data_IF_116136107270
#
_entry.id   IF_116136107270
#
_cell.length_a   1.000
_cell.length_b   1.000
_cell.length_c   1.000
_cell.angle_alpha   90.00
_cell.angle_beta   90.00
_cell.angle_gamma   90.00
#
_symmetry.space_group_name_H-M   'P 1'
#
loop_
_entity.id
_entity.type
_entity.pdbx_description
1 polymer ?
#
# COMPACT_ATOMS: atom_id res chain seq x y z
N UNK A 1 -5.79 26.59 17.68
CA UNK A 1 -7.24 26.02 17.08
C UNK A 1 -8.01 26.69 16.46
N UNK A 2 -8.18 26.59 15.19
CA UNK A 2 -9.11 27.66 14.36
C UNK A 2 -10.82 27.16 15.19
N UNK A 3 -11.76 27.68 14.85
CA UNK A 3 -13.21 27.44 15.01
C UNK A 3 -13.77 26.40 13.97
N UNK A 4 -12.59 26.03 12.74
CA UNK A 4 -13.24 25.54 11.62
C UNK A 4 -12.64 23.79 12.26
N UNK A 5 -11.42 23.60 12.48
CA UNK A 5 -10.90 22.25 13.11
C UNK A 5 -11.70 21.91 14.86
N UNK A 6 -11.99 22.65 15.66
CA UNK A 6 -13.21 22.17 17.07
C UNK A 6 -14.50 21.88 16.50
N UNK A 7 -15.22 22.63 14.99
CA UNK A 7 -16.27 22.51 14.80
C UNK A 7 -16.54 20.91 14.10
N UNK A 8 -15.07 20.53 13.92
CA UNK A 8 -15.18 19.66 12.79
C UNK A 8 -15.19 18.55 13.12
N UNK A 9 -13.98 18.44 14.46
CA UNK A 9 -13.79 17.40 16.17
C UNK A 9 -15.07 17.01 16.60
N UNK A 10 -16.15 18.33 16.48
CA UNK A 10 -17.28 18.20 17.46
C UNK A 10 -18.21 17.21 16.44
N UNK A 11 -18.04 17.91 14.92
CA UNK A 11 -19.11 16.64 14.34
C UNK A 11 -18.75 15.45 13.77
N UNK A 12 -17.13 15.46 13.81
CA UNK A 12 -16.85 13.63 13.85
C UNK A 12 -17.07 12.87 14.78
N UNK A 13 -16.92 13.36 16.26
CA UNK A 13 -17.58 13.16 17.49
C UNK A 13 -18.99 12.65 17.53
N UNK A 14 -19.75 13.39 16.83
CA UNK A 14 -21.04 12.63 17.09
C UNK A 14 -21.35 11.66 16.34
N UNK A 15 -22.55 11.10 17.03
CA UNK A 15 -22.94 9.55 16.14
C UNK A 15 -23.54 9.68 14.92
N UNK A 16 -22.58 9.15 14.11
CA UNK A 16 -22.93 8.91 12.86
C UNK A 16 -22.01 9.87 11.65
N UNK A 17 -21.46 11.04 12.47
CA UNK A 17 -20.56 12.12 11.83
C UNK A 17 -19.78 11.38 10.96
N UNK A 18 -18.74 10.32 11.79
CA UNK A 18 -17.73 10.16 10.86
C UNK A 18 -18.19 9.10 9.82
N UNK A 19 -18.71 8.07 9.89
CA UNK A 19 -19.31 7.44 8.46
C UNK A 19 -20.08 8.48 7.98
N UNK A 20 -20.91 9.45 7.89
CA UNK A 20 -21.45 9.66 7.40
C UNK A 20 -20.67 10.92 6.35
N UNK A 21 -19.47 10.97 6.65
CA UNK A 21 -18.04 12.08 6.20
C UNK A 21 -17.32 11.31 5.46
N UNK A 22 -16.66 10.39 6.11
CA UNK A 22 -15.50 9.54 5.55
C UNK A 22 -16.51 8.19 3.77
N UNK A 23 -17.30 7.72 4.67
CA UNK A 23 -17.99 6.21 4.31
C UNK A 23 -19.50 6.46 3.94
N UNK A 24 -20.02 8.06 3.04
CA UNK A 24 -20.96 7.86 2.58
C UNK A 24 -22.08 6.57 1.92
N UNK A 25 -23.10 6.11 2.00
CA UNK A 25 -23.29 4.87 2.06
C UNK A 25 -24.00 4.71 0.05
N UNK A 26 -23.14 5.78 -0.78
CA UNK A 26 -23.13 6.31 -2.30
C UNK A 26 -22.04 5.56 -2.91
N UNK A 27 -21.76 6.07 -4.05
CA UNK A 27 -20.99 5.13 -5.00
C UNK A 27 -19.27 6.20 -4.53
N UNK A 28 -19.40 7.42 -3.70
CA UNK A 28 -18.24 8.41 -3.54
C UNK A 28 -17.95 7.65 -2.30
N UNK A 29 -18.69 7.21 -1.34
CA UNK A 29 -17.62 6.17 0.12
C UNK A 29 -17.80 5.04 -0.61
N UNK A 30 -18.40 4.18 -1.68
CA UNK A 30 -17.38 3.53 -2.11
C UNK A 30 -16.02 3.41 -3.10
N UNK A 31 -16.02 4.39 -3.49
CA UNK A 31 -14.66 5.05 -4.42
C UNK A 31 -13.74 4.80 -3.38
N UNK A 32 -13.93 5.80 -2.00
CA UNK A 32 -13.13 6.55 -1.09
C UNK A 32 -12.62 5.24 -0.15
N UNK A 33 -13.44 3.90 -0.18
CA UNK A 33 -12.67 2.82 0.47
C UNK A 33 -11.74 2.12 -0.45
N UNK A 34 -12.00 2.13 -1.62
CA UNK A 34 -11.45 1.42 -2.35
C UNK A 34 -9.59 2.24 -3.07
N UNK A 35 -9.72 3.38 -2.66
CA UNK A 35 -8.72 4.16 -2.62
C UNK A 35 -7.85 4.21 -1.70
N UNK A 36 -8.55 3.99 -0.42
CA UNK A 36 -8.00 3.60 0.93
C UNK A 36 -7.41 2.01 0.86
N UNK A 37 -8.19 1.37 0.51
CA UNK A 37 -7.67 -0.20 0.33
C UNK A 37 -6.20 -0.32 -0.82
N UNK A 38 -6.54 0.63 -1.89
CA UNK A 38 -4.88 0.33 -2.51
C UNK A 38 -4.04 1.31 -2.43
N UNK A 39 -4.09 2.35 -1.10
CA UNK A 39 -3.21 2.41 -0.92
C UNK A 39 -2.39 1.81 0.33
N UNK A 40 -3.24 1.20 1.17
CA UNK A 40 -2.95 0.08 2.48
C UNK A 40 -2.04 -1.37 1.72
N UNK A 41 -2.99 -1.81 0.74
CA UNK A 41 -3.13 -2.75 0.28
C UNK A 41 -1.83 -2.89 -1.02
N UNK A 42 -1.82 -3.83 -1.65
CA UNK A 42 -1.23 -3.97 -2.52
C UNK A 42 -1.89 -5.52 -3.28
N UNK A 43 -2.59 -5.46 -4.16
CA UNK A 43 -3.67 -6.62 -4.82
C UNK A 43 -3.24 -6.82 -6.17
N UNK A 44 -1.84 -7.44 -6.11
CA UNK A 44 -1.55 -7.56 -7.30
C UNK A 44 -2.30 -8.88 -8.31
N UNK A 45 -2.51 -9.62 -7.74
CA UNK A 45 -3.22 -10.73 -7.95
C UNK A 45 -4.83 -10.38 -7.31
N UNK A 46 -5.74 -9.51 -7.10
CA UNK A 46 -6.64 -9.23 -6.52
C UNK A 46 -7.66 -8.07 -7.37
N UNK A 47 -8.76 -7.93 -7.66
CA UNK A 47 -9.66 -6.94 -8.21
C UNK A 47 -10.59 -6.64 -7.10
N UNK A 48 -10.61 -5.71 -6.13
CA UNK A 48 -11.67 -5.03 -5.73
C UNK A 48 -12.66 -4.37 -6.21
N UNK A 49 -13.94 -5.28 -5.80
CA UNK A 49 -15.21 -5.20 -7.02
C UNK A 49 -16.36 -4.26 -6.39
N UNK A 50 -16.51 -4.60 -4.91
CA UNK A 50 -17.36 -3.72 -4.41
C UNK A 50 -16.96 -3.59 -2.82
N UNK A 51 -17.58 -2.89 -2.51
CA UNK A 51 -18.00 -2.59 -0.75
C UNK A 51 -19.23 -2.41 -0.08
N UNK A 52 -19.53 -4.27 1.37
CA UNK A 52 -20.71 -3.96 0.85
C UNK A 52 -20.68 -3.87 2.84
N UNK A 53 -19.83 -3.76 3.22
CA UNK A 53 -20.44 -2.84 4.25
C UNK A 53 -18.98 -2.21 5.05
N UNK A 54 -19.13 -1.13 5.78
CA UNK A 54 -18.28 -0.26 6.16
C UNK A 54 -18.73 -0.09 8.11
N UNK A 55 -17.36 -0.51 9.09
CA UNK A 55 -17.88 -0.34 10.18
C UNK A 55 -16.37 0.08 10.92
N UNK A 56 -16.78 1.37 11.53
CA UNK A 56 -15.49 1.67 12.47
C UNK A 56 -15.29 0.83 13.64
N UNK A 57 -14.23 0.42 13.84
CA UNK A 57 -13.77 -0.46 14.95
C UNK A 57 -13.29 0.24 15.91
N UNK A 58 -12.58 1.56 16.08
CA UNK A 58 -11.64 2.11 16.78
C UNK A 58 -11.59 3.38 16.50
N UNK A 59 -11.61 4.74 17.54
CA UNK A 59 -11.24 5.98 16.91
C UNK A 59 -10.87 6.27 18.01
N UNK A 60 -9.31 7.52 17.75
CA UNK A 60 -8.88 8.47 18.68
C UNK A 60 -8.11 9.13 18.39
N UNK A 61 -8.86 10.79 18.76
CA UNK A 61 -7.91 11.69 18.63
C UNK A 61 -7.38 11.98 19.11
N UNK A 62 -6.40 13.47 18.27
CA UNK A 62 -5.02 14.07 18.74
C UNK A 62 -4.02 12.48 19.22
N UNK A 63 -3.73 12.18 18.14
CA UNK A 63 -3.03 10.81 18.11
C UNK A 63 -1.01 11.05 17.85
N UNK A 64 -0.42 11.12 19.16
CA UNK A 64 0.82 11.24 19.06
C UNK A 64 2.01 10.25 18.36
N UNK A 65 2.18 11.21 16.91
CA UNK A 65 3.35 10.23 16.18
C UNK A 65 4.64 10.50 16.85
N UNK A 66 5.97 9.55 17.30
CA UNK A 66 6.82 10.29 17.30
C UNK A 66 7.76 9.24 16.24
N UNK A 67 9.07 10.69 16.05
CA UNK A 67 9.90 9.57 15.49
C UNK A 67 10.44 8.84 15.99
N UNK A 68 10.94 7.31 15.24
CA UNK A 68 11.78 6.51 16.05
C UNK A 68 13.01 6.79 15.36
N UNK A 69 13.86 6.30 16.24
CA UNK A 69 15.24 6.25 16.24
C UNK A 69 15.86 5.21 16.10
N UNK A 70 16.40 4.31 15.40
CA UNK A 70 17.12 3.13 15.47
C UNK A 70 19.08 3.28 15.48
N UNK A 71 19.27 3.12 16.74
CA UNK A 71 20.59 3.52 16.67
C UNK A 71 21.76 1.89 16.83
N UNK A 72 22.18 1.27 15.96
CA UNK A 72 22.41 0.61 15.84
C UNK A 72 24.59 0.23 16.07
N UNK A 73 24.82 -0.47 16.88
CA UNK A 73 25.74 0.40 17.64
C UNK A 73 26.92 -1.58 17.68
N UNK A 74 28.03 -1.31 18.68
CA UNK A 74 28.85 -2.56 18.77
C UNK A 74 29.27 -2.13 19.96
N UNK A 75 28.61 -2.97 21.43
CA UNK A 75 29.55 -2.87 22.51
C UNK A 75 30.50 -4.27 22.61
N UNK A 76 31.66 -3.59 22.93
CA UNK A 76 32.83 -4.47 23.09
C UNK A 76 33.20 -3.86 24.76
N UNK A 77 33.61 -5.59 25.23
CA UNK A 77 34.28 -5.52 26.27
C UNK A 77 35.36 -6.60 26.06
N UNK A 78 36.74 -5.45 26.48
CA UNK A 78 37.73 -6.09 26.12
C UNK A 78 38.78 -6.51 27.79
N UNK A 79 38.19 -6.44 28.95
CA UNK A 79 38.91 -7.22 30.10
C UNK A 79 37.85 -7.34 30.68
N UNK A 80 37.66 -8.54 31.48
CA UNK A 80 38.53 -10.22 31.74
C UNK A 80 38.57 -10.83 30.29
N UNK A 81 37.44 -11.04 29.89
CA UNK A 81 36.76 -11.69 28.25
C UNK A 81 36.68 -10.77 27.52
N UNK A 82 37.45 -11.16 26.05
CA UNK A 82 36.72 -10.32 24.34
C UNK A 82 35.52 -10.61 24.67
N UNK A 83 34.67 -10.11 24.41
CA UNK A 83 33.09 -9.78 24.27
C UNK A 83 32.82 -9.04 23.13
N UNK A 84 32.13 -8.94 22.13
CA UNK A 84 31.46 -8.47 21.18
C UNK A 84 29.82 -8.69 21.06
N UNK A 85 28.94 -7.72 21.40
CA UNK A 85 27.68 -7.38 21.47
C UNK A 85 27.67 -6.36 20.38
N UNK A 86 26.66 -7.38 19.48
CA UNK A 86 25.94 -6.35 18.54
C UNK A 86 25.03 -5.45 19.37
N UNK A 87 24.61 -4.30 19.53
CA UNK A 87 23.63 -3.55 19.88
C UNK A 87 22.41 -3.12 18.90
N UNK A 88 21.62 -3.29 19.11
CA UNK A 88 20.27 -2.59 18.33
C UNK A 88 19.32 -1.83 19.14
N UNK A 89 19.26 -0.44 19.22
CA UNK A 89 18.60 0.33 20.62
C UNK A 89 18.00 0.42 19.46
N UNK A 90 15.95 0.73 20.02
CA UNK A 90 14.90 1.27 19.06
C UNK A 90 14.80 2.01 20.33
N UNK A 91 13.99 3.53 19.74
CA UNK A 91 14.02 4.55 20.72
C UNK A 91 13.10 5.59 20.03
N UNK A 92 12.43 6.47 21.13
CA UNK A 92 11.99 7.71 20.43
C UNK A 92 13.16 8.85 20.15
N UNK A 93 13.29 9.27 19.11
CA UNK A 93 13.97 10.68 18.99
C UNK A 93 13.66 11.26 20.41
N UNK A 94 14.62 11.49 21.23
CA UNK A 94 14.71 12.79 22.44
C UNK A 94 14.69 13.99 21.80
N UNK A 95 13.73 14.77 22.12
CA UNK A 95 13.52 16.12 22.04
C UNK A 95 13.04 16.68 20.41
N UNK A 96 13.17 15.63 19.66
CA UNK A 96 11.93 16.49 18.46
C UNK A 96 10.46 15.67 19.21
N UNK A 97 9.94 17.09 18.59
CA UNK A 97 7.94 17.23 18.92
C UNK A 97 7.31 16.24 18.39
N UNK A 98 6.01 15.97 18.72
CA UNK A 98 5.41 14.85 17.83
C UNK A 98 4.82 15.32 16.72
N UNK A 99 4.30 14.55 15.61
CA UNK A 99 3.65 15.21 14.39
C UNK A 99 2.15 14.32 15.04
N UNK A 100 1.14 15.50 15.19
CA UNK A 100 -0.49 15.14 15.27
C UNK A 100 -1.01 14.77 14.53
N UNK A 101 -1.48 13.51 14.70
CA UNK A 101 -2.63 13.20 14.07
C UNK A 101 -4.35 13.28 14.43
N UNK A 102 -4.91 14.62 13.99
CA UNK A 102 -6.47 14.95 14.42
C UNK A 102 -7.05 13.90 15.09
N UNK A 103 -7.45 12.63 14.62
CA UNK A 103 -7.84 11.51 14.57
C UNK A 103 -7.42 10.52 13.85
N UNK A 104 -7.00 9.20 14.32
CA UNK A 104 -6.64 8.08 13.91
C UNK A 104 -8.17 6.94 13.83
N UNK A 105 -7.87 6.36 13.03
CA UNK A 105 -9.56 5.33 12.77
C UNK A 105 -8.96 4.27 12.45
N UNK A 106 -9.85 3.09 12.71
CA UNK A 106 -9.92 2.19 12.38
C UNK A 106 -11.26 1.40 11.74
N UNK A 107 -10.81 0.80 11.08
CA UNK A 107 -12.15 1.29 10.12
C UNK A 107 -12.12 -0.76 9.06
N UNK A 108 -12.92 -1.16 9.92
CA UNK A 108 -13.36 -2.99 9.37
C UNK A 108 -14.48 -2.44 7.63
N UNK A 109 -13.60 -2.75 6.70
CA UNK A 109 -14.13 -2.71 5.32
C UNK A 109 -14.88 -4.56 5.26
N UNK A 110 -16.00 -4.94 4.71
CA UNK A 110 -16.14 -6.27 3.91
C UNK A 110 -16.24 -5.77 2.56
N UNK A 111 -15.33 -6.05 1.74
CA UNK A 111 -15.31 -6.10 0.39
C UNK A 111 -15.33 -7.21 -0.65
N UNK A 112 -16.17 -7.22 -1.28
CA UNK A 112 -15.78 -8.25 -2.78
C UNK A 112 -14.58 -7.98 -3.32
N UNK A 113 -13.90 -9.38 -2.96
CA UNK A 113 -12.24 -9.18 -3.76
C UNK A 113 -12.32 -10.46 -4.78
N UNK A 114 -12.00 -9.84 -6.18
CA UNK A 114 -12.08 -11.44 -7.13
C UNK A 114 -10.36 -11.66 -7.23
N UNK A 115 -10.29 -12.69 -6.61
CA UNK A 115 -8.67 -13.26 -6.76
C UNK A 115 -8.39 -14.07 -7.27
N UNK A 116 -7.34 -13.75 -8.31
CA UNK A 116 -6.63 -14.47 -9.26
C UNK A 116 -5.92 -15.68 -8.57
N UNK A 117 -5.59 -16.81 -7.95
CA UNK A 117 -5.32 -17.76 -7.12
C UNK A 117 -3.86 -18.19 -8.17
N UNK A 118 -3.54 -17.88 -9.27
CA UNK A 118 -2.34 -17.83 -10.46
C UNK A 118 -2.60 -19.68 -10.50
N UNK A 119 -3.89 -20.24 -10.21
CA UNK A 119 -3.95 -21.74 -9.96
C UNK A 119 -2.73 -22.07 -11.27
N UNK A 120 -2.15 -22.94 -11.11
CA UNK A 120 -0.69 -23.72 -12.39
C UNK A 120 -2.11 -24.76 -12.42
N UNK A 121 -2.50 -24.68 -13.77
CA UNK A 121 -2.98 -26.18 -14.75
C UNK A 121 -1.53 -27.12 -15.32
N UNK A 122 -0.57 -26.56 -15.57
CA UNK A 122 0.77 -27.61 -15.65
C UNK A 122 1.97 -26.43 -15.89
N UNK A 123 2.71 -27.45 -15.14
CA UNK A 123 3.90 -27.20 -14.77
C UNK A 123 4.78 -28.13 -15.69
N UNK A 124 5.43 -28.10 -17.14
CA UNK A 124 6.00 -28.76 -18.41
C UNK A 124 7.56 -28.15 -17.85
N UNK A 125 8.38 -29.07 -17.34
CA UNK A 125 9.91 -29.35 -16.73
C UNK A 125 10.15 -29.51 -17.97
N UNK A 126 10.54 -28.97 -19.02
CA UNK A 126 11.07 -29.72 -20.56
C UNK A 126 12.72 -29.50 -20.19
N UNK A 127 13.43 -30.73 -20.80
CA UNK A 127 14.50 -30.18 -20.92
C UNK A 127 14.84 -29.72 -22.22
N UNK A 128 15.78 -28.77 -22.17
CA UNK A 128 15.81 -27.68 -23.32
C UNK A 128 15.44 -28.76 -24.79
N UNK A 129 16.52 -29.80 -24.51
CA UNK A 129 17.01 -30.77 -25.93
C UNK A 129 18.11 -29.73 -26.39
N UNK A 130 18.84 -30.83 -27.60
CA UNK A 130 19.67 -30.20 -28.39
C UNK A 130 19.08 -29.27 -29.52
N UNK A 131 19.72 -27.95 -29.59
CA UNK A 131 19.58 -27.14 -30.69
C UNK A 131 20.85 -26.75 -31.43
N UNK A 132 20.64 -26.65 -32.52
CA UNK A 132 22.01 -26.39 -33.20
C UNK A 132 22.23 -24.90 -33.54
N UNK A 133 21.58 -24.16 -33.50
CA UNK A 133 21.65 -23.15 -34.31
C UNK A 133 20.76 -21.56 -32.41
N UNK A 134 20.71 -21.08 -32.84
CA UNK A 134 19.90 -19.79 -32.20
C UNK A 134 18.49 -19.70 -32.96
N UNK A 135 18.26 -19.30 -34.12
CA UNK A 135 17.56 -19.48 -35.22
C UNK A 135 16.77 -20.68 -34.77
N UNK A 136 17.01 -21.77 -34.33
CA UNK A 136 16.04 -23.21 -34.32
C UNK A 136 15.73 -22.79 -32.99
N UNK A 137 16.78 -22.22 -32.00
CA UNK A 137 16.11 -21.81 -30.27
C UNK A 137 15.21 -20.89 -30.81
N UNK A 138 14.89 -19.87 -31.21
CA UNK A 138 13.90 -19.17 -31.41
C UNK A 138 12.59 -19.44 -32.12
N UNK A 139 12.96 -20.35 -33.02
CA UNK A 139 11.66 -20.60 -33.19
C UNK A 139 11.18 -21.93 -32.92
N UNK A 140 11.86 -22.86 -31.92
CA UNK A 140 11.52 -24.04 -30.72
C UNK A 140 10.77 -22.68 -29.97
N UNK A 141 11.38 -22.00 -29.31
CA UNK A 141 10.79 -20.75 -27.75
C UNK A 141 10.59 -19.39 -28.63
N UNK A 142 9.58 -19.46 -29.18
CA UNK A 142 9.36 -17.97 -29.70
C UNK A 142 8.44 -17.18 -28.57
N UNK A 143 7.88 -17.49 -27.78
CA UNK A 143 8.13 -16.44 -26.59
C UNK A 143 9.26 -16.02 -25.46
N UNK A 144 10.41 -16.33 -25.55
CA UNK A 144 11.62 -16.06 -25.37
C UNK A 144 12.22 -14.79 -25.54
N UNK A 145 12.92 -14.09 -25.41
CA UNK A 145 13.21 -12.76 -25.76
C UNK A 145 14.82 -13.22 -25.62
N UNK A 146 14.81 -14.15 -26.58
CA UNK A 146 16.39 -14.18 -26.65
C UNK A 146 17.64 -12.95 -27.02
N UNK A 147 17.23 -12.21 -28.06
CA UNK A 147 17.99 -10.93 -28.14
C UNK A 147 18.10 -10.27 -26.64
N UNK A 148 17.08 -9.86 -26.16
CA UNK A 148 17.48 -8.94 -24.69
C UNK A 148 18.32 -9.90 -23.71
N UNK A 149 18.20 -10.98 -24.01
CA UNK A 149 18.95 -12.42 -23.16
C UNK A 149 19.93 -12.24 -22.95
N UNK A 150 20.53 -12.84 -24.49
CA UNK A 150 22.05 -12.48 -25.15
C UNK A 150 22.51 -11.55 -24.94
N UNK A 151 21.84 -9.97 -25.28
CA UNK A 151 22.75 -8.94 -24.70
C UNK A 151 22.98 -8.49 -23.25
N UNK A 152 21.70 -8.72 -21.93
CA UNK A 152 21.99 -8.95 -20.56
C UNK A 152 23.12 -9.56 -20.20
N UNK A 153 23.58 -10.87 -20.41
CA UNK A 153 24.21 -11.41 -20.32
C UNK A 153 25.94 -11.76 -20.87
N UNK A 154 25.75 -10.66 -22.19
CA UNK A 154 27.26 -10.78 -22.88
C UNK A 154 27.46 -12.03 -23.87
N UNK A 155 26.22 -12.96 -23.82
CA UNK A 155 26.60 -14.36 -24.41
C UNK A 155 26.08 -13.86 -25.89
N UNK A 156 27.09 -14.64 -27.25
CA UNK A 156 27.15 -14.51 -28.25
C UNK A 156 27.22 -15.68 -29.27
N UNK A 157 27.16 -16.80 -28.63
CA UNK A 157 27.29 -18.17 -29.14
C UNK A 157 26.40 -18.98 -28.51
N UNK A 158 25.62 -20.17 -29.45
CA UNK A 158 25.13 -21.50 -28.82
C UNK A 158 25.41 -21.99 -27.71
N UNK A 159 26.85 -22.39 -27.70
CA UNK A 159 27.41 -22.99 -26.82
C UNK A 159 27.44 -21.89 -25.67
N UNK A 160 27.25 -20.71 -25.57
CA UNK A 160 27.79 -19.75 -24.39
C UNK A 160 25.97 -20.07 -23.72
N UNK A 161 24.68 -20.13 -24.64
CA UNK A 161 23.50 -20.19 -24.12
C UNK A 161 23.49 -21.37 -23.64
N UNK A 162 23.79 -22.72 -24.03
CA UNK A 162 23.81 -24.05 -23.72
C UNK A 162 24.16 -24.17 -22.11
N UNK A 163 25.49 -23.17 -22.32
CA UNK A 163 26.50 -23.07 -20.92
C UNK A 163 25.76 -22.61 -19.69
N UNK A 164 24.59 -21.31 -20.36
CA UNK A 164 24.63 -20.65 -19.26
C UNK A 164 22.96 -21.06 -18.85
N UNK A 165 22.21 -21.82 -19.56
CA UNK A 165 20.88 -22.91 -19.46
C UNK A 165 21.25 -24.18 -18.76
N UNK A 166 22.25 -24.61 -18.07
CA UNK A 166 22.23 -25.82 -17.49
C UNK A 166 21.06 -26.06 -15.78
N UNK A 167 19.82 -24.66 -16.52
CA UNK A 167 18.62 -25.10 -14.96
C UNK A 167 17.23 -25.08 -16.20
N UNK A 168 16.71 -26.03 -16.28
CA UNK A 168 15.23 -26.54 -16.73
C UNK A 168 14.31 -25.23 -16.79
N UNK A 169 14.23 -25.36 -18.45
CA UNK A 169 13.10 -24.53 -18.72
C UNK A 169 11.42 -25.19 -18.17
N UNK A 170 10.92 -24.00 -17.47
CA UNK A 170 9.82 -24.63 -16.54
C UNK A 170 8.81 -23.51 -17.40
N UNK A 171 8.32 -24.37 -18.45
CA UNK A 171 6.44 -23.72 -19.06
C UNK A 171 5.65 -23.93 -17.59
N UNK A 172 5.39 -22.81 -17.18
CA UNK A 172 4.42 -22.76 -16.31
C UNK A 172 2.97 -21.94 -16.85
N UNK A 173 1.39 -23.05 -17.27
CA UNK A 173 0.65 -22.86 -17.83
C UNK A 173 -0.10 -22.35 -16.30
N UNK A 174 -0.56 -21.30 -16.52
CA UNK A 174 -2.03 -20.64 -15.63
C UNK A 174 -3.04 -21.38 -16.16
N UNK A 175 -3.87 -21.77 -15.35
CA UNK A 175 -5.52 -22.66 -15.80
C UNK A 175 -6.40 -20.65 -15.78
N UNK A 176 -7.02 -20.76 -16.48
CA UNK A 176 -8.08 -19.56 -16.72
C UNK A 176 -8.62 -19.30 -15.44
N UNK A 177 -9.07 -18.33 -14.72
CA UNK A 177 -9.93 -18.20 -13.76
C UNK A 177 -11.41 -18.41 -13.72
N UNK A 178 -12.03 -19.61 -12.53
CA UNK A 178 -13.11 -19.26 -13.18
C UNK A 178 -14.34 -18.26 -12.93
N UNK A 179 -15.25 -18.00 -13.84
CA UNK A 179 -16.22 -16.52 -13.78
C UNK A 179 -16.16 -16.15 -11.97
N UNK A 180 -16.19 -14.83 -12.47
CA UNK A 180 -16.28 -14.40 -10.97
C UNK A 180 -18.01 -14.49 -10.55
N UNK A 181 -18.00 -15.15 -8.98
CA UNK A 181 -19.69 -14.78 -8.54
C UNK A 181 -19.34 -14.19 -7.04
N UNK A 182 -20.26 -13.19 -7.36
CA UNK A 182 -20.38 -12.33 -6.09
C UNK A 182 -21.19 -12.10 -5.01
N UNK A 183 -21.60 -13.76 -5.11
CA UNK A 183 -22.79 -14.33 -4.27
C UNK A 183 -21.46 -15.18 -3.55
N UNK A 184 -20.80 -15.64 -3.81
CA UNK A 184 -19.58 -16.62 -3.20
C UNK A 184 -19.11 -16.04 -1.74
N UNK A 185 -19.33 -16.68 -0.54
CA UNK A 185 -18.93 -16.05 0.25
C UNK A 185 -17.38 -16.21 0.60
N UNK A 186 -16.53 -17.16 -0.51
CA UNK A 186 -14.98 -16.87 -0.69
C UNK A 186 -14.34 -15.92 -1.44
N UNK A 187 -15.66 -14.87 -1.92
CA UNK A 187 -15.01 -13.71 -2.66
C UNK A 187 -15.40 -12.29 -1.61
N UNK A 188 -15.91 -12.24 0.07
CA UNK A 188 -15.94 -11.60 0.48
C UNK A 188 -14.93 -11.64 1.75
N UNK A 189 -14.13 -10.17 2.32
CA UNK A 189 -13.20 -10.65 2.52
C UNK A 189 -13.11 -9.10 3.47
N UNK A 190 -12.68 -9.59 4.72
CA UNK A 190 -12.96 -8.02 5.67
C UNK A 190 -11.80 -8.04 6.38
N UNK A 191 -11.47 -6.55 5.26
CA UNK A 191 -9.98 -5.56 5.40
C UNK A 191 -10.22 -4.61 6.68
N UNK A 192 -9.07 -4.35 6.93
CA UNK A 192 -8.57 -3.53 8.18
C UNK A 192 -8.02 -2.26 8.03
N UNK A 193 -8.66 -1.26 7.33
CA UNK A 193 -8.27 0.05 6.91
C UNK A 193 -7.75 1.17 8.38
N UNK A 194 -6.69 1.20 8.54
CA UNK A 194 -6.14 2.09 9.81
C UNK A 194 -5.82 3.67 9.03
N UNK A 195 -6.35 4.42 9.19
CA UNK A 195 -6.56 5.84 8.96
C UNK A 195 -5.67 7.08 10.10
N UNK A 196 -5.01 8.31 9.52
CA UNK A 196 -4.95 9.37 9.90
C UNK A 196 -5.18 10.72 9.11
N UNK A 197 -6.51 10.64 9.58
CA UNK A 197 -7.36 12.00 9.54
C UNK A 197 -6.56 13.15 9.84
N UNK A 198 -6.13 14.24 9.25
CA UNK A 198 -5.62 15.62 9.24
C UNK A 198 -6.22 16.53 8.84
N UNK A 199 -6.71 17.55 9.59
CA UNK A 199 -7.58 18.65 9.58
C UNK A 199 -7.10 19.73 9.35
N UNK A 200 -7.03 20.37 7.91
CA UNK A 200 -6.45 21.73 7.42
C UNK A 200 -7.09 22.93 7.63
N UNK A 201 -6.95 24.26 7.68
CA UNK A 201 -7.88 25.25 8.00
C UNK A 201 -7.48 25.78 6.37
N UNK A 202 -6.48 25.38 5.35
CA UNK A 202 -6.14 26.16 4.50
C UNK A 202 -5.91 25.36 3.45
N UNK A 203 -5.83 25.47 1.81
CA UNK A 203 -5.24 24.54 1.14
C UNK A 203 -3.55 25.03 1.17
N UNK A 204 -2.82 24.44 1.59
CA UNK A 204 -1.52 24.05 1.19
C UNK A 204 -0.87 22.97 1.04
N UNK A 205 -1.17 22.79 -0.06
CA UNK A 205 -0.91 21.73 -1.05
C UNK A 205 0.71 21.15 -0.76
N UNK A 206 1.12 21.88 -0.58
CA UNK A 206 2.95 21.46 -0.30
C UNK A 206 2.92 20.89 1.36
N UNK A 207 2.42 21.65 2.02
CA UNK A 207 2.44 21.38 3.80
C UNK A 207 1.48 20.26 4.15
N UNK A 208 0.27 19.97 2.88
CA UNK A 208 -0.65 18.82 3.67
C UNK A 208 -0.07 17.71 2.91
N UNK A 209 0.85 17.75 1.62
CA UNK A 209 1.19 16.66 1.22
C UNK A 209 2.77 16.19 2.03
N UNK A 210 3.03 17.26 2.62
CA UNK A 210 4.32 16.85 3.97
C UNK A 210 4.19 16.68 4.84
N UNK A 211 2.89 16.82 5.31
CA UNK A 211 2.73 16.22 6.63
C UNK A 211 1.95 14.60 6.87
N UNK A 212 0.77 14.47 5.35
CA UNK A 212 0.78 13.31 4.69
C UNK A 212 1.70 12.31 4.96
N UNK A 213 2.74 12.62 4.17
CA UNK A 213 4.07 11.69 4.09
C UNK A 213 4.96 11.54 5.28
N UNK A 214 4.95 12.21 6.00
CA UNK A 214 5.47 12.53 6.94
C UNK A 214 4.77 11.52 8.39
N UNK A 215 3.69 11.59 8.25
CA UNK A 215 2.30 10.57 8.69
C UNK A 215 2.96 9.48 8.52
N UNK A 216 2.67 8.86 7.64
CA UNK A 216 2.97 7.48 6.79
C UNK A 216 4.58 7.11 6.82
N UNK A 217 5.84 7.86 6.60
CA UNK A 217 6.90 7.52 6.96
C UNK A 217 6.91 7.26 8.67
N UNK A 218 6.51 7.86 10.12
CA UNK A 218 6.55 7.81 10.94
C UNK A 218 5.93 6.35 11.49
N UNK A 219 5.07 6.41 10.76
CA UNK A 219 4.09 5.21 11.17
C UNK A 219 4.73 4.19 10.78
N UNK A 220 5.09 3.47 9.64
CA UNK A 220 5.95 2.74 8.95
C UNK A 220 7.37 2.46 9.25
N UNK A 221 7.77 2.70 10.14
CA UNK A 221 8.93 2.99 10.62
C UNK A 221 9.05 2.07 11.89
N UNK A 222 7.96 1.69 12.53
CA UNK A 222 7.92 0.69 13.60
C UNK A 222 6.94 -0.62 13.50
N UNK A 223 7.04 -0.76 11.81
CA UNK A 223 6.01 -2.16 11.56
C UNK A 223 6.91 -3.13 10.19
N UNK A 224 7.17 -4.32 10.84
CA UNK A 224 7.76 -5.51 9.85
C UNK A 224 6.39 -5.40 8.99
N UNK A 225 6.43 -5.51 7.45
CA UNK A 225 5.72 -5.83 6.45
C UNK A 225 5.33 -6.73 7.05
N UNK A 226 3.45 -6.91 7.73
CA UNK A 226 2.31 -8.16 7.86
C UNK A 226 2.19 -8.48 6.51
N UNK A 227 2.20 -10.28 5.96
CA UNK A 227 1.34 -10.97 4.76
C UNK A 227 0.07 -11.07 5.60
N UNK A 228 -0.66 -10.43 5.13
CA UNK A 228 -1.87 -10.76 5.52
C UNK A 228 -2.53 -12.07 5.24
N UNK A 229 -2.98 -13.21 6.19
CA UNK A 229 -2.85 -14.77 6.20
C UNK A 229 -3.92 -14.77 4.31
N UNK A 230 -4.71 -13.58 3.70
CA UNK A 230 -5.34 -13.97 2.76
C UNK A 230 -4.75 -13.38 1.50
N UNK A 231 -3.34 -13.74 1.41
CA UNK A 231 -2.27 -13.24 0.23
C UNK A 231 -2.11 -12.07 0.15
N UNK A 232 -2.83 -10.83 0.76
CA UNK A 232 -2.90 -9.53 0.70
C UNK A 232 -1.21 -8.44 1.18
N UNK A 233 -0.73 -8.15 0.36
CA UNK A 233 0.57 -7.17 1.17
C UNK A 233 0.40 -6.08 1.75
N UNK A 234 0.12 -5.77 2.78
CA UNK A 234 0.52 -5.04 3.34
C UNK A 234 1.46 -3.65 2.53
N UNK A 235 1.15 -2.42 1.98
CA UNK A 235 2.04 -1.68 1.86
C UNK A 235 2.41 -0.77 2.62
N UNK A 236 0.96 0.07 2.97
CA UNK A 236 1.14 0.75 4.43
C UNK A 236 0.81 0.76 5.80
N UNK A 237 0.88 0.49 6.66
CA UNK A 237 0.39 0.36 8.17
C UNK A 237 -0.58 1.48 8.23
N UNK A 238 -0.59 2.68 7.26
CA UNK A 238 -1.83 3.46 8.03
C UNK A 238 -1.89 4.53 6.39
N UNK A 239 -3.04 4.77 5.93
CA UNK A 239 -3.30 5.89 4.83
C UNK A 239 -4.18 7.25 5.18
N UNK A 240 -3.01 7.98 4.76
CA UNK A 240 -3.65 9.48 5.14
C UNK A 240 -5.07 10.24 4.10
N UNK A 241 -5.41 10.65 5.28
CA UNK A 241 -7.07 11.33 5.03
C UNK A 241 -6.82 13.34 5.24
N UNK A 242 -7.27 13.55 4.14
CA UNK A 242 -6.93 15.27 4.76
C UNK A 242 -8.45 15.82 4.40
N UNK A 243 -8.77 16.43 5.25
CA UNK A 243 -10.29 17.06 5.29
C UNK A 243 -9.51 18.55 5.60
N UNK A 244 -10.40 18.99 4.16
CA UNK A 244 -9.96 20.53 3.77
C UNK A 244 -11.56 21.04 3.92
N UNK A 245 -11.47 22.54 3.97
CA UNK A 245 -12.84 23.37 3.85
C UNK A 245 -12.98 23.35 2.63
N UNK A 246 -14.46 23.34 2.28
CA UNK A 246 -14.34 23.41 0.92
C UNK A 246 -14.68 24.78 0.09
N UNK A 247 -15.44 25.89 1.09
CA UNK A 247 -15.04 27.14 0.50
C UNK A 247 -13.04 27.25 0.25
N UNK A 248 -12.48 27.06 0.52
CA UNK A 248 -10.90 27.35 0.52
C UNK A 248 -10.43 26.44 -0.30
N UNK A 249 -11.08 24.97 -0.61
CA UNK A 249 -10.84 24.12 -2.23
C UNK A 249 -11.20 24.81 -3.20
N UNK A 250 -12.69 25.43 -3.35
CA UNK A 250 -12.94 26.70 -3.90
C UNK A 250 -12.63 27.40 -4.81
N UNK A 251 -12.18 28.15 -3.50
CA UNK A 251 -11.50 29.08 -4.06
C UNK A 251 -9.78 29.02 -4.28
N UNK A 252 -9.60 27.94 -4.16
CA UNK A 252 -7.95 27.43 -5.11
C UNK A 252 -7.64 28.22 -6.42
N UNK A 253 -6.99 28.04 -7.02
CA UNK A 253 -6.66 28.23 -8.59
C UNK A 253 -6.48 27.07 -9.26
N UNK A 254 -6.69 25.98 -9.22
CA UNK A 254 -6.96 24.71 -9.84
C UNK A 254 -8.08 24.31 -9.19
N UNK A 255 -8.45 23.48 -10.43
CA UNK A 255 -9.50 23.02 -10.31
C UNK A 255 -9.67 21.71 -9.37
N UNK A 256 -11.08 21.70 -8.70
CA UNK A 256 -11.15 20.72 -7.58
C UNK A 256 -10.67 19.29 -7.89
N UNK A 257 -11.62 19.25 -8.63
CA UNK A 257 -11.11 17.60 -9.47
C UNK A 257 -10.09 17.13 -9.95
N UNK A 258 -9.14 18.48 -10.11
CA UNK A 258 -7.62 18.30 -10.67
C UNK A 258 -6.63 18.11 -8.98
N UNK A 259 -7.26 18.93 -7.98
CA UNK A 259 -6.37 18.70 -6.78
C UNK A 259 -6.55 17.34 -5.89
N UNK A 260 -7.99 17.16 -6.21
CA UNK A 260 -8.43 15.76 -5.45
C UNK A 260 -7.35 14.75 -6.25
N UNK A 261 -7.04 14.95 -7.73
CA UNK A 261 -6.43 13.96 -8.48
C UNK A 261 -4.93 13.91 -8.22
N UNK A 262 -4.67 14.77 -8.01
CA UNK A 262 -3.04 15.49 -7.42
C UNK A 262 -2.99 14.19 -6.06
N UNK A 263 -3.85 14.80 -5.10
CA UNK A 263 -3.80 14.16 -3.81
C UNK A 263 -3.94 12.67 -3.77
N UNK A 264 -4.72 12.20 -4.56
CA UNK A 264 -4.73 10.62 -5.18
C UNK A 264 -3.65 10.08 -5.87
N UNK A 265 -3.29 10.89 -6.50
CA UNK A 265 -1.57 10.45 -7.44
C UNK A 265 -0.82 10.10 -5.91
N UNK A 266 -0.43 10.45 -4.99
CA UNK A 266 0.45 10.32 -3.68
C UNK A 266 -0.01 9.71 -2.77
N UNK A 267 -1.32 8.82 -2.44
CA UNK A 267 -2.14 8.27 -2.44
C UNK A 267 -2.23 8.81 -0.69
N UNK A 268 -3.09 9.81 -1.28
CA UNK A 268 -3.44 10.73 0.12
C UNK A 268 -4.82 10.80 -0.11
N UNK A 269 -5.99 10.35 0.46
CA UNK A 269 -7.40 10.50 0.26
C UNK A 269 -7.85 12.14 0.94
N UNK A 270 -8.24 13.05 -0.17
CA UNK A 270 -8.81 14.94 0.28
C UNK A 270 -9.93 14.18 0.34
N UNK A 271 -10.75 15.27 1.05
CA UNK A 271 -12.09 15.14 1.34
C UNK A 271 -12.19 16.76 1.89
N UNK A 272 -13.31 17.53 0.41
CA UNK A 272 -13.58 18.77 0.99
C UNK A 272 -14.80 18.83 1.60
N UNK A 273 -15.39 19.19 3.07
CA UNK A 273 -16.01 19.61 4.31
C UNK A 273 -16.77 20.63 4.16
N UNK A 274 -17.87 20.51 3.59
CA UNK A 274 -18.90 21.88 3.91
C UNK A 274 -18.50 22.71 5.27
N UNK A 275 -18.34 24.35 5.58
CA UNK A 275 -18.09 24.46 7.26
C UNK A 275 -19.20 24.18 8.25
#
# INVERSE_FOLDING_TARGET
>A
MSTFTDALMLRLHAPGGLPGLLFPADATGRARIRQLAGTLYGVPAAALHDVLKVEVAAEEYQWPLFRQRLLAGTWTRTTPDHARTDVLYEGREAGAPPEWVDLALEVAATVLLELDGGRIESVVLGDIGEYASLAEFQAKFRWFDLAGYLARHGLTTVEDLRRAFHHLLGEVKLAAPPPFDPADPANQRRLRLRLAVLIRETVDVTEALRSARLVRDLAARGQVAHRDPDGLTSRSPLAPVLLLPKPAVTAHPVPESELLAFFASQDVLAIPVPP
#
